data_IF_342288705037
#
_entry.id   IF_342288705037
#
_cell.length_a   1.000
_cell.length_b   1.000
_cell.length_c   1.000
_cell.angle_alpha   90.00
_cell.angle_beta   90.00
_cell.angle_gamma   90.00
#
_symmetry.space_group_name_H-M   'P 1'
#
loop_
_entity.id
_entity.type
_entity.pdbx_description
1 polymer ?
#
# COMPACT_ATOMS: atom_id res chain seq x y z
N UNK A 1 -19.00 -0.04 7.76
CA UNK A 1 -18.12 0.81 7.41
C UNK A 1 -18.03 1.27 5.87
N UNK A 2 -18.82 1.88 5.50
CA UNK A 2 -18.91 2.48 4.46
C UNK A 2 -17.13 2.95 4.01
N UNK A 3 -16.75 2.31 2.80
CA UNK A 3 -15.65 3.19 2.82
C UNK A 3 -15.89 4.06 1.11
N UNK A 4 -15.13 5.41 1.91
CA UNK A 4 -15.27 6.07 0.85
C UNK A 4 -14.87 5.94 -0.91
N UNK A 5 -15.11 6.53 -1.71
CA UNK A 5 -14.55 5.78 -2.95
C UNK A 5 -12.98 6.27 -3.42
N UNK A 6 -12.68 7.26 -2.41
CA UNK A 6 -11.32 7.60 -2.65
C UNK A 6 -10.33 6.18 -1.65
N UNK A 7 -11.00 5.75 -0.50
CA UNK A 7 -10.32 4.57 0.10
C UNK A 7 -10.39 3.46 -0.49
N UNK A 8 -11.28 2.89 -1.60
CA UNK A 8 -11.54 1.89 -2.11
C UNK A 8 -10.36 2.33 -3.66
N UNK A 9 -10.63 2.89 -3.80
CA UNK A 9 -9.40 3.60 -4.83
C UNK A 9 -7.69 2.73 -4.63
N UNK A 10 -7.53 3.57 -3.18
CA UNK A 10 -6.02 3.17 -2.88
C UNK A 10 -5.90 1.87 -2.22
N UNK A 11 -7.25 1.21 -1.42
CA UNK A 11 -6.86 0.03 -1.56
C UNK A 11 -6.61 -1.14 -2.72
N UNK A 12 -7.65 -0.52 -3.81
CA UNK A 12 -7.09 -1.41 -5.29
C UNK A 12 -5.81 -1.52 -6.01
N UNK A 13 -5.30 -0.44 -5.55
CA UNK A 13 -4.09 0.02 -6.04
C UNK A 13 -2.83 -0.63 -4.84
N UNK A 14 -3.18 -0.99 -3.95
CA UNK A 14 -2.38 -1.28 -3.29
C UNK A 14 -2.18 -2.84 -2.91
N UNK A 15 -3.52 -3.78 -3.47
CA UNK A 15 -3.62 -4.99 -3.88
C UNK A 15 -2.86 -5.42 -5.22
N UNK A 16 -3.13 -4.81 -5.81
CA UNK A 16 -2.61 -4.49 -7.31
C UNK A 16 -0.80 -4.85 -7.43
N UNK A 17 -0.09 -3.74 -6.31
CA UNK A 17 1.02 -4.08 -6.28
C UNK A 17 1.36 -4.89 -4.90
N UNK A 18 0.80 -5.23 -4.10
CA UNK A 18 0.97 -6.35 -3.65
C UNK A 18 1.15 -7.66 -4.40
N UNK A 19 -0.07 -7.77 -5.42
CA UNK A 19 0.36 -8.90 -6.42
C UNK A 19 1.06 -9.01 -6.86
N UNK A 20 1.47 -7.83 -7.69
CA UNK A 20 3.12 -7.44 -8.51
C UNK A 20 4.04 -7.62 -7.85
N UNK A 21 4.62 -7.36 -6.74
CA UNK A 21 5.56 -7.37 -5.95
C UNK A 21 5.67 -9.23 -5.58
N UNK A 22 4.69 -9.90 -4.70
CA UNK A 22 4.49 -11.05 -4.19
C UNK A 22 4.68 -11.97 -5.73
N UNK A 23 4.36 -11.50 -7.15
CA UNK A 23 5.26 -12.29 -8.14
C UNK A 23 6.35 -12.00 -8.57
N UNK A 24 6.94 -10.85 -8.41
CA UNK A 24 8.62 -9.98 -8.75
C UNK A 24 9.16 -11.22 -7.85
N UNK A 25 9.16 -11.10 -6.38
CA UNK A 25 9.39 -11.98 -5.32
C UNK A 25 9.81 -13.22 -5.55
N UNK A 26 9.01 -13.60 -6.26
CA UNK A 26 9.13 -15.23 -7.02
C UNK A 26 9.75 -15.26 -7.92
N UNK A 27 9.80 -14.72 -8.96
CA UNK A 27 10.48 -14.82 -10.25
C UNK A 27 11.71 -14.25 -10.53
N UNK A 28 12.23 -13.10 -9.42
CA UNK A 28 13.53 -12.31 -9.50
C UNK A 28 14.47 -12.60 -8.21
N UNK A 29 13.28 -12.84 -7.11
CA UNK A 29 14.24 -12.32 -5.60
C UNK A 29 13.51 -11.53 -5.01
N UNK A 30 13.86 -11.77 -3.82
CA UNK A 30 13.47 -10.52 -2.60
C UNK A 30 14.48 -8.90 -2.96
N UNK A 31 15.42 -9.36 -3.19
CA UNK A 31 16.86 -8.65 -3.72
C UNK A 31 17.02 -7.95 -4.60
N UNK A 32 15.78 -8.26 -5.99
CA UNK A 32 15.83 -7.78 -6.94
C UNK A 32 15.87 -6.40 -7.35
N UNK A 33 16.25 -5.33 -8.07
CA UNK A 33 16.12 -4.16 -7.60
C UNK A 33 14.59 -3.52 -7.91
N UNK A 34 14.15 -4.40 -9.37
CA UNK A 34 12.48 -4.08 -9.04
C UNK A 34 11.93 -4.49 -7.73
N UNK A 35 11.99 -5.48 -7.23
CA UNK A 35 11.17 -6.20 -5.83
C UNK A 35 11.46 -5.26 -5.11
N UNK A 36 12.40 -4.74 -4.96
CA UNK A 36 13.07 -3.11 -3.61
C UNK A 36 11.87 -2.22 -4.36
N UNK A 37 11.86 -1.93 -5.50
CA UNK A 37 11.16 -0.69 -6.35
C UNK A 37 9.86 -0.71 -5.78
N UNK A 38 9.29 -1.84 -6.17
CA UNK A 38 7.92 -2.18 -6.12
C UNK A 38 7.40 -2.13 -4.05
N UNK A 39 8.18 -2.64 -3.17
CA UNK A 39 8.42 -2.95 -1.86
C UNK A 39 8.39 -1.01 -1.48
N UNK A 40 9.50 -0.21 -1.89
CA UNK A 40 9.11 1.10 -1.46
C UNK A 40 7.92 1.83 -2.26
N UNK A 41 7.43 1.33 -2.98
CA UNK A 41 6.25 1.86 -4.25
C UNK A 41 4.85 1.72 -3.03
N UNK A 42 5.10 0.47 -2.49
CA UNK A 42 3.86 -0.63 -1.49
C UNK A 42 3.91 0.44 -0.39
N UNK A 43 4.99 0.64 0.29
CA UNK A 43 4.95 1.16 1.57
C UNK A 43 3.94 2.48 1.38
N UNK A 44 5.00 3.60 0.25
CA UNK A 44 4.18 4.54 0.08
C UNK A 44 2.55 4.75 0.56
N UNK A 45 2.01 3.79 -0.47
CA UNK A 45 0.52 4.04 -0.97
C UNK A 45 0.19 3.43 0.79
N UNK A 46 0.48 2.51 1.13
CA UNK A 46 0.47 1.89 2.92
C UNK A 46 -0.01 2.99 3.74
N UNK A 47 1.20 4.33 3.77
CA UNK A 47 1.54 5.48 4.65
C UNK A 47 0.50 6.45 4.34
N UNK A 48 0.30 6.29 2.90
CA UNK A 48 -0.82 7.38 2.65
C UNK A 48 -2.20 6.87 2.88
N UNK A 49 -2.97 5.84 2.66
CA UNK A 49 -3.46 5.60 3.18
C UNK A 49 -3.92 5.45 4.54
N UNK A 50 -2.83 4.87 5.05
CA UNK A 50 -3.02 5.32 6.65
C UNK A 50 -3.22 6.47 7.28
N UNK A 51 -2.35 7.88 6.58
CA UNK A 51 -2.68 8.51 6.48
C UNK A 51 -4.48 9.28 6.60
N UNK A 52 -5.15 8.83 5.18
CA UNK A 52 -6.72 9.00 4.93
C UNK A 52 -7.06 8.69 6.29
N UNK A 53 -6.59 7.54 6.28
CA UNK A 53 -7.88 6.86 7.97
C UNK A 53 -7.58 7.14 8.83
N UNK A 54 -6.14 7.74 9.27
CA UNK A 54 -6.37 8.75 10.53
C UNK A 54 -6.74 10.06 10.55
N UNK A 55 -6.76 10.68 8.99
CA UNK A 55 -7.32 12.06 9.19
C UNK A 55 -8.73 11.67 9.43
N UNK A 56 -9.11 10.68 9.18
CA UNK A 56 -10.93 10.49 9.47
C UNK A 56 -10.89 10.63 11.19
N UNK A 57 -9.69 9.75 11.84
CA UNK A 57 -9.69 9.59 12.88
C UNK A 57 -9.16 10.31 13.91
N UNK A 58 -9.25 11.54 13.94
CA UNK A 58 -8.83 12.76 14.80
C UNK A 58 -9.16 12.53 16.08
N UNK A 59 -8.91 11.74 16.98
CA UNK A 59 -9.44 11.66 18.21
C UNK A 59 -8.62 10.16 18.76
N UNK A 60 -7.21 10.41 18.99
CA UNK A 60 -6.42 9.58 19.80
C UNK A 60 -4.77 9.64 19.29
N UNK A 61 -4.39 10.99 19.88
CA UNK A 61 -3.32 10.67 20.80
C UNK A 61 -2.06 9.96 21.11
N UNK A 62 -1.19 10.61 21.12
CA UNK A 62 0.39 10.13 20.67
C UNK A 62 0.56 10.51 22.66
#
# INVERSE_FOLDING_TARGET
>A
MEYTLEELIILKEIQTLRSKLIKCGMEMGLTHPVTIELSQCLDKLLNEYSLIKTSSNKGIGF
#
